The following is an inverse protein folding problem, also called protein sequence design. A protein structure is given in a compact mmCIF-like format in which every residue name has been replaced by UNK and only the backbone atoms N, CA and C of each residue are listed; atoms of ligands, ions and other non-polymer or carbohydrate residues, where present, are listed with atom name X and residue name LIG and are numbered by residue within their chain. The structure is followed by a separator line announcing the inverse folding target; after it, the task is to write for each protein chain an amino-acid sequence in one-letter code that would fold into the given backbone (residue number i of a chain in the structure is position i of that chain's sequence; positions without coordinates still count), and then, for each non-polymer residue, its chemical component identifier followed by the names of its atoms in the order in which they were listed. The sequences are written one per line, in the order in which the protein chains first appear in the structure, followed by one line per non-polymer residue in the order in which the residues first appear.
data_IF_659056946819
#
_entry.id   IF_659056946819
#
_cell.length_a   1.000
_cell.length_b   1.000
_cell.length_c   1.000
_cell.angle_alpha   90.00
_cell.angle_beta   90.00
_cell.angle_gamma   90.00
#
_symmetry.space_group_name_H-M   'P 1'
#
loop_
_entity.id
_entity.type
_entity.pdbx_description
1 polymer ?
#
# COMPACT_ATOMS: atom_id res chain seq x y z
N UNK A 1 3.64 12.17 -25.93
CA UNK A 1 3.06 12.10 -25.25
C UNK A 1 3.37 11.90 -23.72
N UNK A 2 3.54 12.24 -22.76
CA UNK A 2 4.19 12.35 -21.57
C UNK A 2 3.54 11.74 -20.58
N UNK A 3 3.40 10.75 -19.96
CA UNK A 3 2.68 9.99 -19.14
C UNK A 3 3.18 10.73 -17.28
N UNK A 4 4.22 11.04 -17.60
CA UNK A 4 4.83 12.07 -16.61
C UNK A 4 4.21 13.47 -16.32
N UNK A 5 3.71 14.57 -17.16
CA UNK A 5 2.93 15.44 -16.94
C UNK A 5 1.72 14.77 -16.41
N UNK A 6 1.02 13.94 -16.77
CA UNK A 6 -0.49 13.21 -16.17
C UNK A 6 -0.46 12.68 -14.82
N UNK A 7 0.65 12.68 -14.19
CA UNK A 7 0.66 11.61 -13.25
C UNK A 7 -0.13 12.43 -12.06
N UNK A 8 -0.68 11.51 -11.25
CA UNK A 8 -1.90 12.03 -10.75
C UNK A 8 -1.53 12.46 -9.18
N UNK A 9 -1.78 13.32 -8.77
CA UNK A 9 -0.86 13.68 -6.81
C UNK A 9 -2.66 13.85 -6.08
N UNK A 10 -2.62 13.12 -4.95
CA UNK A 10 -3.59 13.31 -4.10
C UNK A 10 -2.93 13.98 -3.00
N UNK A 11 -3.80 14.60 -2.22
CA UNK A 11 -3.67 15.52 -1.12
C UNK A 11 -4.00 14.60 -0.01
N UNK A 12 -3.53 14.53 1.33
CA UNK A 12 -3.52 13.35 2.35
C UNK A 12 -4.86 13.37 2.77
N UNK A 13 -5.69 14.74 2.79
CA UNK A 13 -7.39 14.54 3.16
C UNK A 13 -8.11 13.50 1.85
N UNK A 14 -7.77 13.47 0.67
CA UNK A 14 -8.80 12.67 -0.85
C UNK A 14 -7.88 11.38 -0.13
N UNK A 15 -6.85 10.75 0.21
CA UNK A 15 -6.24 9.58 0.40
C UNK A 15 -6.73 9.08 1.54
N UNK A 16 -6.78 10.10 3.12
CA UNK A 16 -7.94 9.82 3.86
C UNK A 16 -9.13 9.06 3.59
N UNK A 17 -9.96 9.47 2.44
CA UNK A 17 -11.18 9.59 1.88
C UNK A 17 -11.09 8.25 1.36
N UNK A 18 -10.25 8.04 0.18
CA UNK A 18 -10.14 6.75 -0.17
C UNK A 18 -9.64 5.61 0.26
N UNK A 19 -8.71 5.92 1.32
CA UNK A 19 -8.53 4.32 2.81
C UNK A 19 -9.24 4.39 3.22
N UNK A 20 -10.54 5.75 4.03
CA UNK A 20 -11.53 5.46 4.93
C UNK A 20 -10.70 5.62 6.09
N UNK A 21 -9.46 6.09 5.94
CA UNK A 21 -8.66 6.52 6.84
C UNK A 21 -8.51 7.94 7.57
N UNK A 22 -8.10 8.13 8.80
CA UNK A 22 -7.88 9.61 9.55
C UNK A 22 -6.80 10.12 9.24
N UNK A 23 -6.67 11.40 8.65
CA UNK A 23 -5.36 12.00 7.99
C UNK A 23 -4.08 11.88 9.26
N UNK A 24 -4.71 11.97 10.21
CA UNK A 24 -3.48 11.57 11.35
C UNK A 24 -2.71 10.37 11.51
N UNK A 25 -3.32 9.45 10.97
CA UNK A 25 -2.53 8.04 10.42
C UNK A 25 -2.05 8.18 9.54
N UNK A 26 -2.47 8.97 8.59
CA UNK A 26 -1.35 8.62 7.43
C UNK A 26 -0.36 9.11 7.96
N UNK A 27 -0.19 10.57 8.35
CA UNK A 27 0.93 11.33 9.42
C UNK A 27 1.77 9.52 9.99
N UNK A 28 1.38 9.19 11.00
CA UNK A 28 1.65 8.61 12.03
C UNK A 28 2.36 6.92 10.62
N UNK A 29 2.08 7.07 9.63
CA UNK A 29 2.45 6.01 8.95
C UNK A 29 3.72 6.43 8.23
N UNK A 30 3.61 7.75 7.80
CA UNK A 30 4.62 8.56 7.29
C UNK A 30 6.03 8.21 7.85
N UNK A 31 6.06 7.80 9.37
CA UNK A 31 7.03 8.36 10.32
C UNK A 31 7.66 6.70 10.68
N UNK A 32 6.25 5.83 10.77
CA UNK A 32 7.00 4.38 10.69
C UNK A 32 7.72 3.64 9.27
N UNK A 33 6.62 3.93 7.92
CA UNK A 33 7.12 3.06 6.99
C UNK A 33 7.98 4.03 6.31
N UNK A 34 9.18 3.68 5.60
CA UNK A 34 10.45 4.70 4.91
C UNK A 34 9.60 4.15 3.63
N UNK A 35 8.90 2.97 3.44
CA UNK A 35 7.74 3.15 1.77
C UNK A 35 7.12 3.91 1.65
N UNK A 36 6.19 4.69 2.25
CA UNK A 36 5.60 5.92 2.00
C UNK A 36 6.27 6.96 2.00
N UNK A 37 6.53 7.49 1.15
CA UNK A 37 7.43 8.90 0.67
C UNK A 37 6.41 9.83 0.23
N UNK A 38 5.55 10.56 0.28
CA UNK A 38 4.70 11.43 -0.30
C UNK A 38 5.44 12.86 -0.44
N UNK A 39 5.53 13.77 -1.40
CA UNK A 39 6.43 14.85 -1.88
C UNK A 39 5.51 15.87 -1.48
N UNK A 40 6.09 16.75 -0.92
CA UNK A 40 6.24 18.22 -0.95
C UNK A 40 5.54 19.38 -1.73
N UNK A 41 4.56 19.51 -1.95
CA UNK A 41 4.18 20.07 -3.06
C UNK A 41 5.05 21.46 -2.67
N UNK A 42 5.09 22.98 -3.29
CA UNK A 42 5.76 23.99 -3.42
C UNK A 42 4.99 24.85 -2.02
N UNK A 43 3.84 24.55 -1.67
CA UNK A 43 2.80 25.16 -0.51
C UNK A 43 3.38 24.39 0.52
N UNK A 44 3.94 23.19 0.59
CA UNK A 44 4.72 22.57 1.43
C UNK A 44 3.71 21.40 2.03
N UNK A 45 2.55 21.29 1.20
CA UNK A 45 1.49 20.41 1.46
C UNK A 45 2.15 19.10 0.54
N UNK A 46 1.74 18.20 1.53
CA UNK A 46 1.75 16.45 1.16
C UNK A 46 1.60 16.03 0.00
N UNK A 47 1.71 15.48 -1.00
CA UNK A 47 1.08 14.87 -2.31
C UNK A 47 1.58 13.78 -2.15
N UNK A 48 0.67 13.15 -2.43
CA UNK A 48 0.95 11.31 -2.81
C UNK A 48 0.41 10.96 -3.90
N UNK A 49 1.42 10.19 -4.62
CA UNK A 49 1.18 9.48 -6.04
C UNK A 49 0.54 8.35 -5.89
N UNK A 50 0.51 8.13 -7.25
CA UNK A 50 -0.08 6.25 -7.10
C UNK A 50 0.24 5.23 -6.11
N UNK A 51 1.81 5.27 -6.12
CA UNK A 51 2.34 4.44 -5.68
C UNK A 51 2.41 4.40 -3.93
N UNK A 52 2.31 5.86 -3.67
CA UNK A 52 1.99 6.06 -2.03
C UNK A 52 0.94 5.72 -2.09
N UNK A 53 -0.40 5.54 -2.85
CA UNK A 53 -1.62 5.00 -2.87
C UNK A 53 -1.43 3.70 -1.97
N UNK A 54 -0.64 2.82 -3.33
CA UNK A 54 -0.50 1.82 -3.25
C UNK A 54 -0.43 0.83 -1.60
N UNK A 55 0.81 1.64 -1.57
CA UNK A 55 1.51 1.58 0.27
C UNK A 55 0.81 2.00 0.93
N UNK A 56 0.04 2.98 1.02
CA UNK A 56 -1.11 2.63 2.12
C UNK A 56 -2.21 1.77 2.03
N UNK A 57 -2.44 1.23 0.74
CA UNK A 57 -3.34 -0.01 0.61
C UNK A 57 -2.27 -1.08 1.21
N UNK A 58 -1.56 -1.27 0.80
CA UNK A 58 -0.80 -2.65 1.62
C UNK A 58 -0.53 -2.19 3.26
N UNK A 59 -0.36 -1.83 3.54
CA UNK A 59 -0.19 -1.26 4.67
C UNK A 59 -1.24 -1.53 5.92
N UNK A 60 -2.29 -0.77 5.59
CA UNK A 60 -3.73 -1.01 5.72
C UNK A 60 -4.42 -2.65 5.62
N UNK A 61 -3.85 -3.27 4.88
CA UNK A 61 -4.17 -4.78 4.47
C UNK A 61 -3.16 -5.56 5.14
N UNK A 62 -1.91 -5.14 5.42
CA UNK A 62 -1.25 -5.86 6.79
C UNK A 62 -1.97 -5.71 7.95
N UNK A 63 -1.92 -4.40 8.52
CA UNK A 63 -2.46 -4.00 9.62
C UNK A 63 -4.03 -4.13 10.43
N UNK A 64 -5.24 -4.03 9.10
CA UNK A 64 -6.47 -4.33 9.30
C UNK A 64 -6.78 -5.72 9.05
N UNK A 65 -6.23 -6.31 7.68
CA UNK A 65 -6.90 -7.36 7.54
C UNK A 65 -6.28 -8.78 8.03
N UNK A 66 -4.55 -9.27 8.06
CA UNK A 66 -3.63 -9.57 8.19
C UNK A 66 -3.25 -9.52 9.35
N UNK A 67 -3.75 -8.46 10.75
CA UNK A 67 -3.31 -8.24 12.07
C UNK A 67 -1.95 -8.27 12.12
N UNK A 68 -1.06 -8.00 11.04
CA UNK A 68 0.34 -7.29 11.67
C UNK A 68 0.33 -5.89 12.65
N UNK A 69 1.93 -6.44 13.44
CA UNK A 69 1.91 -5.23 13.88
C UNK A 69 2.80 -4.00 13.08
N UNK A 70 2.95 -2.90 13.78
CA UNK A 70 3.96 -1.92 12.77
C UNK A 70 5.16 -2.97 12.30
N UNK A 71 5.33 -3.24 13.21
CA UNK A 71 7.12 -3.97 13.12
C UNK A 71 7.17 -4.89 12.06
N UNK A 72 5.69 -5.60 12.44
CA UNK A 72 5.52 -6.84 11.30
C UNK A 72 4.92 -6.48 9.81
N UNK A 73 4.32 -5.40 9.73
CA UNK A 73 4.33 -5.02 8.49
C UNK A 73 5.69 -4.01 7.87
N UNK A 74 6.14 -3.23 8.54
CA UNK A 74 8.03 -2.94 8.20
C UNK A 74 8.47 -3.65 7.68
N UNK A 75 8.80 -5.00 8.58
CA UNK A 75 9.64 -6.04 8.06
C UNK A 75 8.98 -6.91 6.76
N UNK A 76 7.53 -6.95 6.17
CA UNK A 76 7.13 -7.63 4.95
C UNK A 76 7.64 -6.76 4.15
N UNK A 77 7.30 -5.30 4.23
CA UNK A 77 7.76 -3.89 2.89
C UNK A 77 8.88 -4.62 2.75
N UNK A 78 10.20 -4.27 3.70
CA UNK A 78 11.33 -4.45 3.26
C UNK A 78 11.46 -5.45 2.40
N UNK A 79 11.40 -6.81 3.18
CA UNK A 79 11.20 -7.88 2.06
C UNK A 79 11.11 -7.86 0.97
N UNK A 80 9.59 -7.82 0.70
CA UNK A 80 9.36 -6.89 -0.51
C UNK A 80 10.28 -6.43 -1.69
N UNK A 81 10.77 -5.05 -1.42
CA UNK A 81 11.40 -4.28 -1.92
C UNK A 81 12.76 -4.57 -1.82
N UNK A 82 13.49 -5.37 -1.39
CA UNK A 82 14.93 -6.54 -1.63
C UNK A 82 14.82 -7.30 -2.27
N UNK A 83 14.26 -8.41 -2.42
CA UNK A 83 13.78 -9.51 -2.80
C UNK A 83 13.45 -9.46 -4.17
N UNK A 84 15.03 -9.61 -4.96
CA UNK A 84 15.80 -9.53 -6.17
C UNK A 84 14.88 -10.77 -7.39
N UNK A 85 14.01 -11.56 -6.81
CA UNK A 85 12.98 -12.82 -7.19
C UNK A 85 11.75 -11.90 -7.65
N UNK A 86 11.60 -10.50 -6.91
CA UNK A 86 10.45 -10.00 -7.22
C UNK A 86 10.33 -9.18 -8.29
N UNK A 87 9.43 -9.29 -9.43
CA UNK A 87 9.67 -8.47 -10.62
C UNK A 87 9.84 -7.03 -10.40
N UNK A 88 10.79 -6.19 -11.28
CA UNK A 88 10.69 -4.90 -10.87
C UNK A 88 9.67 -4.02 -11.15
N UNK A 89 8.57 -5.07 -11.99
CA UNK A 89 7.46 -4.04 -12.27
C UNK A 89 6.37 -4.59 -11.18
N UNK A 90 6.04 -3.65 -10.39
CA UNK A 90 5.22 -3.89 -9.34
C UNK A 90 3.65 -4.16 -9.72
N UNK A 91 3.52 -4.40 -10.70
CA UNK A 91 2.34 -4.87 -11.24
C UNK A 91 1.72 -6.15 -11.12
N UNK A 92 2.90 -7.38 -11.92
CA UNK A 92 2.74 -8.28 -11.88
C UNK A 92 2.80 -8.47 -10.63
N UNK A 93 3.78 -8.08 -9.78
CA UNK A 93 3.71 -8.63 -7.91
C UNK A 93 2.61 -8.65 -7.03
N UNK A 94 1.70 -7.33 -7.22
CA UNK A 94 0.28 -6.83 -6.98
C UNK A 94 -0.65 -7.93 -7.73
N UNK A 95 -0.57 -8.04 -9.14
CA UNK A 95 -1.74 -8.68 -9.28
C UNK A 95 -1.32 -10.47 -8.75
N UNK A 96 0.12 -11.10 -8.49
CA UNK A 96 -0.07 -12.32 -8.08
C UNK A 96 -0.39 -12.34 -6.34
N UNK A 97 -0.18 -11.38 -5.90
CA UNK A 97 -0.81 -11.23 -4.42
C UNK A 97 -2.11 -11.30 -4.43
N UNK A 98 -2.95 -10.79 -4.87
CA UNK A 98 -4.43 -10.80 -5.14
C UNK A 98 -5.15 -12.24 -5.63
N UNK A 99 -4.28 -12.66 -6.70
CA UNK A 99 -4.05 -14.33 -6.95
C UNK A 99 -4.39 -15.07 -5.59
N UNK A 100 -3.40 -15.17 -5.08
CA UNK A 100 -2.95 -15.43 -3.73
C UNK A 100 -4.05 -15.51 -2.48
N UNK A 101 -4.44 -14.42 -2.62
CA UNK A 101 -5.19 -14.20 -1.56
C UNK A 101 -6.35 -14.65 -1.70
N UNK A 102 -7.16 -14.20 -3.21
CA UNK A 102 -8.25 -14.79 -3.72
C UNK A 102 -8.74 -16.48 -3.58
N UNK A 103 -6.98 -17.08 -3.87
CA UNK A 103 -7.34 -18.42 -3.75
C UNK A 103 -7.36 -19.06 -2.32
N UNK A 104 -6.46 -18.18 -1.23
CA UNK A 104 -6.74 -18.52 0.14
C UNK A 104 -8.12 -18.53 0.39
N UNK A 105 -8.77 -17.29 0.20
CA UNK A 105 -10.25 -17.39 0.48
C UNK A 105 -11.68 -18.19 -0.31
N UNK A 106 -10.67 -18.86 -0.98
CA UNK A 106 -11.84 -19.76 -2.09
C UNK A 106 -11.30 -21.29 -1.05
N UNK A 107 -10.12 -21.25 -0.80
CA UNK A 107 -10.02 -22.76 0.19
C UNK A 107 -10.77 -22.73 1.17
N UNK A 108 -10.62 -21.54 1.64
CA UNK A 108 -11.39 -21.14 3.10
C UNK A 108 -13.52 -21.69 3.00
N UNK A 109 -13.75 -21.22 2.08
CA UNK A 109 -15.06 -21.26 1.57
C UNK A 109 -15.36 -22.49 1.54
N UNK A 110 -14.59 -23.69 0.75
CA UNK A 110 -14.61 -24.79 0.33
C UNK A 110 -14.16 -25.70 1.46
N UNK A 111 -13.75 -25.56 2.60
CA UNK A 111 -13.18 -25.86 3.81
C UNK A 111 -14.63 -25.69 4.78
N UNK A 112 -15.08 -24.59 4.41
CA UNK A 112 -16.51 -24.38 5.62
C UNK A 112 -17.79 -25.27 4.71
N UNK A 113 -18.00 -25.26 3.84
CA UNK A 113 -18.75 -26.11 3.25
C UNK A 113 -18.61 -27.41 2.85
N UNK A 114 -17.41 -28.34 3.53
CA UNK A 114 -17.20 -30.06 3.44
C UNK A 114 -17.92 -30.11 4.94
#
# INVERSE_FOLDING_TARGET
MDDKARTKYYRIGEVAKLAGLPAYTLRYWEQEFMELRPRKGRTGRRLYSEDDLETVRRIQNLLHEQGYTIRGAREILKKTDTDPNIPSDNREARLMQKLRKMKRQLQKLLEVLE
#
